data_IF_101022838770
#
_entry.id   IF_101022838770
#
_cell.length_a   1.000
_cell.length_b   1.000
_cell.length_c   1.000
_cell.angle_alpha   90.00
_cell.angle_beta   90.00
_cell.angle_gamma   90.00
#
_symmetry.space_group_name_H-M   'P 1'
#
loop_
_entity.id
_entity.type
_entity.pdbx_description
1 polymer ?
#
# COMPACT_ATOMS: atom_id res chain seq x y z
N UNK A 1 15.83 15.15 -5.46
CA UNK A 1 14.72 14.21 -6.15
C UNK A 1 14.05 13.09 -4.92
N UNK A 2 12.91 13.69 -4.64
CA UNK A 2 12.38 12.27 -3.82
C UNK A 2 12.26 10.85 -4.17
N UNK A 3 12.57 10.12 -3.42
CA UNK A 3 12.06 8.86 -3.93
C UNK A 3 11.13 8.42 -4.17
N UNK A 4 10.33 7.59 -5.27
CA UNK A 4 9.15 7.00 -5.31
C UNK A 4 8.81 5.93 -4.80
N UNK A 5 7.63 5.32 -4.59
CA UNK A 5 7.54 4.29 -4.01
C UNK A 5 6.03 3.74 -5.06
N UNK A 6 5.54 2.33 -5.28
CA UNK A 6 3.93 2.08 -4.70
C UNK A 6 4.56 1.04 -3.40
N UNK A 7 3.12 1.48 -2.85
CA UNK A 7 2.94 0.67 -1.50
C UNK A 7 1.59 0.19 -1.64
N UNK A 8 1.73 -1.20 -1.15
CA UNK A 8 0.22 -1.78 -0.41
C UNK A 8 -0.10 -1.98 1.01
N UNK A 9 -0.47 -2.14 1.30
CA UNK A 9 -0.86 -2.11 2.96
C UNK A 9 -2.35 -2.68 3.02
N UNK A 10 -3.04 -3.24 4.52
CA UNK A 10 -3.45 -3.71 5.14
C UNK A 10 -4.91 -2.38 5.01
N UNK A 11 -6.31 -2.92 4.88
CA UNK A 11 -7.10 -1.49 4.96
C UNK A 11 -8.06 -2.56 6.40
N UNK A 12 -8.72 -2.05 6.90
CA UNK A 12 -9.64 -2.92 8.19
C UNK A 12 -10.51 -1.74 8.01
N UNK A 13 -11.64 -1.70 8.31
CA UNK A 13 -13.25 -1.20 8.68
C UNK A 13 -12.97 -1.35 10.09
N UNK A 14 -12.74 0.12 10.76
CA UNK A 14 -13.20 -0.41 12.20
C UNK A 14 -15.04 -0.70 12.92
N UNK A 15 -15.74 -0.32 11.96
CA UNK A 15 -17.12 -0.96 12.37
C UNK A 15 -17.43 -2.52 12.03
N UNK A 16 -17.41 -2.49 10.89
CA UNK A 16 -17.50 -4.03 9.98
C UNK A 16 -16.12 -5.00 10.03
N UNK A 17 -15.11 -4.48 10.62
CA UNK A 17 -13.43 -5.14 10.39
C UNK A 17 -13.25 -5.87 9.53
N UNK A 18 -14.30 -5.98 8.49
CA UNK A 18 -13.89 -6.38 6.93
C UNK A 18 -12.61 -5.60 6.94
N UNK A 19 -11.60 -6.70 6.02
CA UNK A 19 -10.15 -6.18 5.54
C UNK A 19 -10.16 -6.05 3.95
N UNK A 20 -9.54 -5.16 3.88
CA UNK A 20 -8.95 -5.38 2.18
C UNK A 20 -7.35 -5.17 1.59
N UNK A 21 -6.85 -4.87 0.75
CA UNK A 21 -5.72 -4.25 0.85
C UNK A 21 -5.74 -3.04 -0.51
N UNK A 22 -4.68 -2.10 0.00
CA UNK A 22 -4.45 -0.93 -1.03
C UNK A 22 -3.50 -1.39 -1.88
N UNK A 23 -3.49 -0.50 -2.92
CA UNK A 23 -2.32 0.01 -3.61
C UNK A 23 -2.34 1.02 -3.97
N UNK A 24 -1.01 1.89 -3.81
CA UNK A 24 -1.22 2.98 -4.01
C UNK A 24 0.43 3.54 -4.18
N UNK A 25 0.41 5.21 -4.56
CA UNK A 25 2.00 5.89 -4.86
C UNK A 25 2.16 6.87 -4.08
N UNK A 26 3.21 7.28 -3.92
CA UNK A 26 3.69 8.16 -3.04
C UNK A 26 5.67 8.20 -3.34
N UNK A 27 5.79 9.30 -3.11
CA UNK A 27 7.21 10.22 -3.00
C UNK A 27 7.26 9.90 -1.24
N UNK A 28 6.49 10.14 -0.29
CA UNK A 28 6.93 10.48 0.90
C UNK A 28 5.63 9.59 2.05
N UNK A 29 5.97 7.85 2.55
CA UNK A 29 5.29 6.95 2.83
C UNK A 29 4.73 7.75 4.18
N UNK A 30 5.54 8.34 5.19
CA UNK A 30 4.89 8.98 6.11
C UNK A 30 3.92 9.61 6.33
N UNK A 31 4.24 11.04 5.93
CA UNK A 31 3.11 11.94 5.18
C UNK A 31 2.09 11.09 4.53
N UNK A 32 1.98 10.31 3.75
CA UNK A 32 1.14 9.76 3.26
C UNK A 32 -0.14 8.48 4.38
N UNK A 33 0.79 8.30 4.50
CA UNK A 33 0.23 7.23 6.27
C UNK A 33 -0.91 8.35 6.96
N UNK A 34 -0.55 9.45 7.45
CA UNK A 34 -0.96 10.90 8.13
C UNK A 34 -2.14 11.36 7.28
N UNK A 35 -1.74 11.45 5.88
CA UNK A 35 -3.47 11.69 5.32
C UNK A 35 -4.45 11.02 5.23
N UNK A 36 -3.55 9.60 5.04
CA UNK A 36 -5.02 7.67 4.94
C UNK A 36 -5.75 7.99 6.05
N UNK A 37 -4.95 8.67 7.62
CA UNK A 37 -5.71 8.53 8.65
C UNK A 37 -6.80 9.77 9.35
N UNK A 38 -6.00 10.50 8.74
CA UNK A 38 -6.53 12.15 8.87
C UNK A 38 -8.18 12.08 8.55
N UNK A 39 -8.02 11.37 6.82
CA UNK A 39 -9.24 11.74 5.65
C UNK A 39 -10.02 10.24 5.89
N UNK A 40 -9.83 9.32 6.25
CA UNK A 40 -10.58 7.78 6.12
C UNK A 40 -10.57 7.39 7.69
N UNK A 41 -11.60 7.75 8.44
CA UNK A 41 -11.85 7.94 10.15
C UNK A 41 -12.33 6.57 10.09
N UNK A 42 -12.85 6.10 9.23
CA UNK A 42 -13.20 4.59 9.79
C UNK A 42 -12.65 3.57 9.42
N UNK A 43 -11.33 3.83 9.04
CA UNK A 43 -10.39 2.67 8.35
C UNK A 43 -9.14 2.76 9.25
N UNK A 44 -8.53 1.47 9.42
CA UNK A 44 -7.54 1.20 9.79
C UNK A 44 -6.49 0.82 8.62
N UNK A 45 -4.93 1.67 9.01
CA UNK A 45 -4.40 1.22 7.70
C UNK A 45 -3.00 0.60 8.73
N UNK A 46 -2.02 -0.67 7.85
CA UNK A 46 -1.28 -1.39 8.75
C UNK A 46 -0.78 -2.09 7.72
N UNK A 47 0.83 -2.82 8.04
CA UNK A 47 1.66 -3.73 7.49
C UNK A 47 2.10 -3.14 5.88
N UNK A 48 2.59 -2.05 5.99
CA UNK A 48 2.91 -1.41 4.55
C UNK A 48 3.87 -2.27 3.72
N UNK A 49 3.89 -2.46 2.89
CA UNK A 49 4.57 -2.50 2.04
C UNK A 49 4.85 -1.64 0.85
N UNK A 50 6.92 -1.44 0.97
CA UNK A 50 7.12 -0.52 -0.51
C UNK A 50 7.85 -1.08 -1.59
N UNK A 51 7.36 -0.87 -2.78
CA UNK A 51 8.13 -1.63 -3.95
C UNK A 51 8.58 -0.78 -4.28
N UNK A 52 10.36 -1.09 -5.19
CA UNK A 52 10.56 0.25 -6.29
C UNK A 52 10.82 -1.22 -7.35
N UNK A 53 11.26 -0.01 -8.27
CA UNK A 53 11.46 -1.02 -9.69
C UNK A 53 12.80 -0.82 -9.82
N UNK A 54 13.31 -2.23 -10.25
CA UNK A 54 14.81 -2.15 -10.37
C UNK A 54 15.46 -1.64 -11.24
N UNK A 55 15.25 -0.66 -11.82
CA UNK A 55 16.00 -0.04 -12.71
C UNK A 55 15.63 1.66 -13.12
N UNK A 56 14.27 2.04 -13.15
CA UNK A 56 13.43 2.82 -13.04
C UNK A 56 13.79 3.78 -11.76
N UNK A 57 13.45 5.30 -11.64
CA UNK A 57 13.74 5.96 -10.61
C UNK A 57 12.25 6.74 -10.67
N UNK A 58 11.64 6.97 -11.51
CA UNK A 58 10.19 7.70 -11.91
C UNK A 58 9.20 6.98 -12.64
N UNK A 59 8.26 7.78 -13.05
CA UNK A 59 6.92 7.05 -13.79
C UNK A 59 6.11 5.67 -12.54
N UNK A 60 6.53 5.98 -11.44
CA UNK A 60 5.58 4.77 -11.00
C UNK A 60 4.22 5.33 -10.93
N UNK A 61 3.67 6.56 -10.69
CA UNK A 61 2.66 6.93 -10.69
C UNK A 61 1.94 6.16 -11.87
N UNK A 62 2.57 6.38 -13.13
CA UNK A 62 1.94 5.96 -14.22
C UNK A 62 1.47 3.89 -14.24
N UNK A 63 3.11 3.43 -13.95
CA UNK A 63 2.72 1.73 -13.78
C UNK A 63 1.48 1.91 -12.47
N UNK A 64 1.52 2.22 -11.61
CA UNK A 64 -0.14 2.27 -10.68
C UNK A 64 -1.18 2.88 -11.10
N UNK A 65 -1.31 3.62 -11.93
CA UNK A 65 -2.52 4.10 -12.72
C UNK A 65 -2.77 2.80 -13.58
N UNK A 66 -1.78 2.32 -14.35
CA UNK A 66 -2.31 1.30 -14.85
C UNK A 66 -2.46 0.16 -14.32
N UNK A 67 -2.32 -0.54 -13.40
CA UNK A 67 -2.75 -1.47 -12.54
C UNK A 67 -3.78 -1.40 -12.25
N UNK A 68 -4.41 -0.61 -11.64
CA UNK A 68 -5.99 0.27 -11.42
C UNK A 68 -6.25 0.35 -12.41
N UNK A 69 -6.65 0.80 -13.46
CA UNK A 69 -7.22 0.26 -14.68
C UNK A 69 -7.50 -0.83 -15.63
N UNK A 70 -6.74 -1.79 -15.15
CA UNK A 70 -6.56 -2.72 -15.63
C UNK A 70 -7.26 -3.93 -14.50
N UNK A 71 -7.53 -3.42 -13.32
CA UNK A 71 -7.89 -4.75 -12.34
C UNK A 71 -9.29 -4.00 -11.69
N UNK A 72 -10.00 -2.78 -12.02
CA UNK A 72 -11.16 -2.47 -11.62
C UNK A 72 -12.17 -3.40 -11.43
N UNK A 73 -12.74 -4.62 -11.83
CA UNK A 73 -13.58 -5.55 -11.72
C UNK A 73 -13.36 -6.26 -10.25
N UNK A 74 -11.82 -6.04 -9.97
CA UNK A 74 -11.62 -6.97 -8.34
C UNK A 74 -11.86 -5.85 -7.06
N UNK A 75 -11.95 -4.41 -7.48
CA UNK A 75 -12.21 -3.72 -6.36
C UNK A 75 -13.13 -3.48 -4.98
N UNK A 76 -12.90 -3.58 -3.83
CA UNK A 76 -13.60 -3.92 -3.03
C UNK A 76 -14.87 -3.83 -2.60
N UNK A 77 -15.26 -2.62 -3.79
CA UNK A 77 -16.42 -1.84 -3.54
C UNK A 77 -16.82 -1.06 -2.21
N UNK A 78 -15.66 -0.53 -1.79
CA UNK A 78 -15.75 0.61 -0.63
C UNK A 78 -16.36 2.07 -1.14
N UNK A 79 -17.50 2.61 -0.23
CA UNK A 79 -18.31 3.44 -1.09
C UNK A 79 -17.45 5.02 -0.72
N UNK A 80 -17.25 5.96 -1.80
CA UNK A 80 -16.82 7.17 -1.38
C UNK A 80 -16.73 7.92 0.05
N UNK A 81 -18.10 7.67 0.16
CA UNK A 81 -18.59 8.15 1.54
C UNK A 81 -17.86 7.91 2.55
N UNK A 82 -17.92 5.86 2.37
CA UNK A 82 -17.06 5.84 3.93
C UNK A 82 -15.43 6.21 3.45
N UNK A 83 -15.06 6.51 2.37
CA UNK A 83 -13.77 6.75 2.30
C UNK A 83 -13.34 7.59 1.10
N UNK A 84 -13.28 8.54 1.56
CA UNK A 84 -13.16 9.72 0.40
C UNK A 84 -12.06 9.54 0.05
N UNK A 85 -11.04 9.02 0.63
CA UNK A 85 -10.07 9.49 -0.45
C UNK A 85 -8.89 7.77 -0.36
N UNK A 86 -9.07 7.67 -1.94
CA UNK A 86 -8.55 6.07 -1.86
C UNK A 86 -9.81 4.68 -2.23
N UNK A 87 -10.39 5.37 -2.56
CA UNK A 87 -11.82 3.82 -2.58
C UNK A 87 -11.38 3.24 -3.10
N UNK A 88 -11.45 4.11 -5.18
CA UNK A 88 -11.07 3.09 -6.12
C UNK A 88 -9.62 2.48 -6.13
N UNK A 89 -8.57 2.45 -5.00
CA UNK A 89 -7.13 1.81 -5.11
C UNK A 89 -7.54 0.88 -3.83
N UNK A 90 -8.20 0.30 -3.70
CA UNK A 90 -8.50 -0.86 -2.60
C UNK A 90 -9.36 -2.28 -3.28
N UNK A 91 -8.84 -3.51 -2.94
CA UNK A 91 -9.19 -4.90 -3.02
C UNK A 91 -9.68 -5.61 -2.28
N UNK A 92 -10.49 -6.69 -2.73
CA UNK A 92 -10.61 -7.53 -1.90
C UNK A 92 -9.37 -8.30 -0.93
N UNK A 93 -9.20 -8.43 0.18
CA UNK A 93 -7.80 -8.81 0.78
C UNK A 93 -7.08 -10.06 -0.24
N UNK A 94 -8.16 -11.27 -0.32
CA UNK A 94 -7.41 -12.51 -1.16
C UNK A 94 -6.64 -11.47 -2.94
N UNK A 95 -6.83 -10.36 -2.98
CA UNK A 95 -6.43 -10.39 -4.54
C UNK A 95 -5.33 -9.37 -4.35
N UNK A 96 -4.32 -9.50 -3.25
CA UNK A 96 -3.18 -8.72 -2.86
C UNK A 96 -2.26 -10.07 -3.63
N UNK A 97 -2.39 -11.16 -3.55
CA UNK A 97 -1.21 -11.65 -4.09
C UNK A 97 -1.19 -11.62 -5.94
N UNK A 98 -2.06 -10.90 -6.19
CA UNK A 98 -1.69 -10.85 -7.90
C UNK A 98 -1.60 -9.97 -8.25
N UNK A 99 -1.87 -8.51 -7.28
CA UNK A 99 -1.15 -7.48 -7.39
C UNK A 99 0.30 -7.34 -6.86
N UNK A 100 0.69 -8.11 -5.95
CA UNK A 100 2.21 -8.61 -6.27
C UNK A 100 2.61 -9.30 -7.06
N UNK A 101 2.39 -10.38 -7.79
CA UNK A 101 2.74 -10.66 -9.05
C UNK A 101 2.66 -9.89 -10.08
N UNK A 102 1.34 -8.45 -10.51
CA UNK A 102 1.34 -8.14 -11.39
C UNK A 102 2.98 -6.76 -11.31
N UNK A 103 2.91 -6.13 -9.93
CA UNK A 103 4.12 -5.28 -9.88
C UNK A 103 5.47 -6.34 -9.88
N UNK A 104 5.57 -7.56 -9.44
CA UNK A 104 6.98 -8.24 -10.11
C UNK A 104 7.18 -8.49 -11.99
N UNK A 105 6.09 -8.70 -12.18
CA UNK A 105 6.54 -9.03 -13.93
C UNK A 105 6.91 -7.42 -14.60
N UNK A 106 6.20 -6.25 -13.84
CA UNK A 106 6.82 -5.09 -14.45
C UNK A 106 8.29 -4.31 -13.82
N UNK A 107 8.53 -5.50 -12.87
CA UNK A 107 10.00 -5.17 -12.49
C UNK A 107 10.12 -4.58 -11.30
N UNK A 108 8.82 -4.76 -10.00
CA UNK A 108 9.37 -3.96 -8.77
C UNK A 108 9.17 -5.14 -8.28
N UNK A 109 10.29 -4.61 -7.21
CA UNK A 109 10.48 -5.96 -5.85
C UNK A 109 10.44 -5.15 -4.90
N UNK A 110 9.95 -6.02 -3.79
CA UNK A 110 9.46 -5.03 -2.12
C UNK A 110 10.78 -5.10 -1.75
N UNK A 111 10.92 -4.00 -1.58
CA UNK A 111 12.20 -3.45 -0.50
C UNK A 111 11.91 -3.14 1.26
N UNK A 112 10.79 -3.03 1.52
CA UNK A 112 10.70 -2.94 3.27
C UNK A 112 8.84 -3.88 2.73
N UNK A 113 9.02 -4.33 4.13
CA UNK A 113 7.30 -5.38 5.00
C UNK A 113 7.56 -4.95 5.89
N UNK A 114 6.83 -4.03 6.64
CA UNK A 114 6.68 -3.78 7.94
C UNK A 114 6.50 -4.73 8.46
N UNK A 115 5.24 -5.98 8.16
CA UNK A 115 5.06 -7.20 8.98
C UNK A 115 6.14 -8.37 9.53
N UNK A 116 7.47 -7.81 8.36
CA UNK A 116 8.54 -8.70 8.75
C UNK A 116 9.56 -7.70 9.23
N UNK A 117 9.32 -6.88 9.52
CA UNK A 117 10.62 -5.94 9.93
C UNK A 117 10.83 -5.78 11.41
N UNK A 118 11.86 -6.36 11.39
CA UNK A 118 12.57 -6.04 12.50
C UNK A 118 13.59 -5.06 13.18
N UNK A 119 13.12 -3.53 13.89
CA UNK A 119 14.31 -3.49 14.34
C UNK A 119 15.49 -3.75 14.34
N UNK A 120 16.75 -2.79 14.43
CA UNK A 120 18.06 -3.26 15.05
C UNK A 120 18.19 -3.56 16.34
N UNK A 121 18.59 -5.08 17.25
CA UNK A 121 18.29 -4.80 18.60
C UNK A 121 19.48 -4.54 19.16
N UNK A 122 19.00 -3.29 20.18
CA UNK A 122 20.35 -3.24 20.85
C UNK A 122 20.53 -4.12 22.04
N UNK A 123 21.71 -5.17 21.49
CA UNK A 123 22.39 -6.62 22.60
C UNK A 123 21.78 -5.80 24.52
N UNK A 124 21.04 -6.91 24.72
CA UNK A 124 20.72 -6.76 26.07
C UNK A 124 21.70 -6.71 27.27
N UNK A 125 22.79 -7.06 26.52
CA UNK A 125 24.01 -6.88 27.89
C UNK A 125 25.54 -6.11 27.76
N UNK A 126 24.73 -4.67 26.89
CA UNK A 126 25.66 -3.60 27.12
C UNK A 126 25.49 -2.70 28.11
N UNK A 127 26.45 -3.65 29.16
CA UNK A 127 27.16 -3.05 30.57
C UNK A 127 28.08 -3.33 30.81
#
# INVERSE_FOLDING_TARGET
MAEQFIYMCNVRNKHTKESSVKLGYTSNILQRIKQLEKSNIHYEYSDFRLFKHESKIIGYLFDEQRIHVRNRKYLAGISRDSMPVGYTECYEWGYQYDLVNQLTYLGYTCVYDESTYKPPQTPMFQW
#
